data_IF_709017821112
#
_entry.id   IF_709017821112
#
_cell.length_a   1.000
_cell.length_b   1.000
_cell.length_c   1.000
_cell.angle_alpha   90.00
_cell.angle_beta   90.00
_cell.angle_gamma   90.00
#
_symmetry.space_group_name_H-M   'P 1'
#
loop_
_entity.id
_entity.type
_entity.pdbx_description
1 polymer ?
#
# COMPACT_ATOMS: atom_id res chain seq x y z
N UNK A 1 -3.08 -0.60 9.40
CA UNK A 1 -3.18 -0.04 9.59
C UNK A 1 -3.49 1.32 8.15
N UNK A 2 -2.21 1.60 7.93
CA UNK A 2 -2.54 1.82 6.27
C UNK A 2 -3.25 1.48 5.19
N UNK A 3 -3.17 0.58 5.30
CA UNK A 3 -4.29 -0.14 4.13
C UNK A 3 -5.78 -0.42 4.57
N UNK A 4 -5.98 -0.11 5.72
CA UNK A 4 -7.08 0.24 6.25
C UNK A 4 -8.00 1.51 5.99
N UNK A 5 -7.17 1.97 6.30
CA UNK A 5 -7.06 3.68 5.68
C UNK A 5 -7.49 4.24 4.19
N UNK A 6 -6.77 3.36 3.81
CA UNK A 6 -7.18 2.81 2.55
C UNK A 6 -7.86 2.93 1.57
N UNK A 7 -8.29 1.63 2.38
CA UNK A 7 -9.53 1.03 1.87
C UNK A 7 -10.68 1.77 2.24
N UNK A 8 -10.99 2.54 3.60
CA UNK A 8 -12.03 3.46 4.06
C UNK A 8 -12.19 4.78 3.31
N UNK A 9 -10.74 5.10 2.81
CA UNK A 9 -10.55 6.61 1.80
C UNK A 9 -11.57 5.82 0.50
N UNK A 10 -11.20 4.83 -0.02
CA UNK A 10 -11.79 4.29 -1.26
C UNK A 10 -13.34 4.63 -1.22
N UNK A 11 -13.90 3.51 -0.31
CA UNK A 11 -15.23 3.37 0.18
C UNK A 11 -16.08 4.80 0.34
N UNK A 12 -15.38 5.63 1.35
CA UNK A 12 -15.70 7.26 1.15
C UNK A 12 -15.64 8.08 0.17
N UNK A 13 -15.37 7.92 -0.46
CA UNK A 13 -14.59 8.71 -1.79
C UNK A 13 -13.64 9.73 -1.10
N UNK A 14 -13.23 9.97 -0.63
CA UNK A 14 -12.28 10.63 0.52
C UNK A 14 -10.53 11.03 -0.10
N UNK A 15 -10.80 11.67 -0.89
CA UNK A 15 -9.33 11.96 -2.01
C UNK A 15 -8.23 12.24 -1.16
N UNK A 16 -8.49 12.97 -0.32
CA UNK A 16 -7.61 13.65 1.27
C UNK A 16 -7.01 11.95 1.77
N UNK A 17 -7.82 11.81 2.03
CA UNK A 17 -7.63 10.76 2.93
C UNK A 17 -6.73 9.32 2.61
N UNK A 18 -7.34 9.60 1.42
CA UNK A 18 -6.47 8.52 0.44
C UNK A 18 -5.02 8.62 -0.22
N UNK A 19 -5.12 9.92 -0.81
CA UNK A 19 -3.46 10.57 -0.56
C UNK A 19 -2.87 10.54 0.47
N UNK A 20 -3.02 10.97 1.66
CA UNK A 20 -2.01 10.78 3.05
C UNK A 20 -1.95 9.57 2.99
N UNK A 21 -2.99 8.34 3.43
CA UNK A 21 -2.43 6.95 3.65
C UNK A 21 -1.67 6.62 2.43
N UNK A 22 -1.54 6.64 1.41
CA UNK A 22 -1.12 6.11 0.17
C UNK A 22 0.11 6.94 0.21
N UNK A 23 0.62 7.67 0.54
CA UNK A 23 1.83 8.72 0.38
C UNK A 23 2.88 8.08 1.71
N UNK A 24 1.97 7.81 2.72
CA UNK A 24 2.71 6.90 3.84
C UNK A 24 2.73 5.83 3.78
N UNK A 25 2.41 5.15 3.14
CA UNK A 25 2.34 3.36 2.72
C UNK A 25 3.61 3.28 1.61
N UNK A 26 3.82 4.25 0.37
CA UNK A 26 4.88 4.93 -0.43
C UNK A 26 6.08 4.74 0.17
N UNK A 27 5.79 5.83 1.35
CA UNK A 27 7.35 5.42 1.86
C UNK A 27 7.82 4.36 2.86
N UNK A 28 6.85 3.61 2.94
CA UNK A 28 7.31 2.52 3.96
C UNK A 28 8.20 1.57 3.21
N UNK A 29 6.96 0.99 2.09
CA UNK A 29 7.55 0.15 1.44
C UNK A 29 8.82 0.86 0.27
N UNK A 30 9.00 1.82 0.14
CA UNK A 30 10.73 2.33 -0.64
C UNK A 30 11.74 2.06 0.55
N UNK A 31 11.48 1.77 1.63
CA UNK A 31 12.38 1.40 2.75
C UNK A 31 12.61 -0.08 2.42
N UNK A 32 11.80 -0.93 2.17
CA UNK A 32 11.97 -2.46 2.10
C UNK A 32 12.45 -2.70 0.40
N UNK A 33 12.13 -1.83 -0.38
CA UNK A 33 12.79 -1.58 -2.27
C UNK A 33 11.77 -2.35 -2.56
N UNK A 34 10.49 -2.26 -1.94
CA UNK A 34 8.87 -2.85 -2.37
C UNK A 34 8.52 -2.23 -3.68
N UNK A 35 8.70 -2.12 -5.12
CA UNK A 35 9.03 -1.69 -6.22
C UNK A 35 7.68 -1.74 -6.43
N UNK A 36 6.35 -2.71 -6.66
CA UNK A 36 5.50 -3.42 -7.08
C UNK A 36 4.33 -2.30 -5.79
N UNK A 37 4.65 -2.20 -4.79
CA UNK A 37 3.66 -1.23 -3.78
C UNK A 37 4.31 -0.01 -3.74
N UNK A 38 5.39 0.70 -3.59
CA UNK A 38 5.64 2.02 -4.37
C UNK A 38 4.93 2.69 -5.56
N UNK A 39 4.82 1.66 -6.61
CA UNK A 39 4.26 2.10 -7.73
C UNK A 39 2.70 2.21 -7.40
N UNK A 40 2.11 1.99 -6.86
CA UNK A 40 0.58 1.14 -6.64
C UNK A 40 -0.08 2.22 -5.80
N UNK A 41 0.62 2.49 -4.96
CA UNK A 41 1.12 3.56 -3.93
C UNK A 41 1.07 5.02 -4.42
N UNK A 42 1.85 5.05 -5.25
CA UNK A 42 2.08 6.35 -5.72
C UNK A 42 0.80 6.86 -6.90
N UNK A 43 0.65 5.51 -7.54
CA UNK A 43 -0.36 5.95 -8.51
C UNK A 43 -1.71 6.35 -7.58
N UNK A 44 -2.19 5.60 -6.77
CA UNK A 44 -3.21 6.17 -5.50
C UNK A 44 -3.03 7.81 -5.44
N UNK A 45 -2.12 7.84 -5.14
CA UNK A 45 -1.27 9.27 -4.64
C UNK A 45 -1.79 10.05 -5.31
N UNK A 46 -1.35 9.83 -7.01
CA UNK A 46 -1.82 11.13 -7.71
C UNK A 46 -3.29 10.76 -8.70
N UNK A 47 -4.20 9.92 -8.39
CA UNK A 47 -5.60 9.36 -8.48
C UNK A 47 -6.48 10.20 -7.51
N UNK A 48 -6.06 10.20 -6.17
CA UNK A 48 -6.39 11.15 -5.29
C UNK A 48 -6.58 12.20 -5.38
N UNK A 49 -5.33 12.90 -5.95
CA UNK A 49 -4.95 14.28 -5.99
C UNK A 49 -6.12 14.93 -7.27
N UNK A 50 -6.37 14.02 -7.99
CA UNK A 50 -7.36 14.47 -9.73
C UNK A 50 -8.46 14.37 -9.34
N UNK A 51 -8.99 13.47 -7.91
CA UNK A 51 -10.42 13.11 -7.36
C UNK A 51 -10.83 12.30 -8.69
N UNK A 52 -10.06 11.46 -9.11
CA UNK A 52 -10.35 9.58 -9.61
C UNK A 52 -10.47 8.95 -8.83
N UNK A 53 -11.78 8.95 -7.84
CA UNK A 53 -11.43 7.58 -7.01
C UNK A 53 -12.03 6.44 -7.62
N UNK A 54 -12.92 6.55 -9.00
CA UNK A 54 -13.35 5.14 -9.39
C UNK A 54 -12.27 4.39 -9.88
N UNK A 55 -10.83 4.96 -10.54
CA UNK A 55 -10.18 4.03 -10.77
C UNK A 55 -8.68 4.09 -9.58
N UNK A 56 -8.97 4.93 -8.53
CA UNK A 56 -8.55 4.35 -7.19
C UNK A 56 -9.09 3.11 -6.70
N UNK A 57 -10.22 3.00 -7.14
CA UNK A 57 -10.91 1.66 -6.37
C UNK A 57 -10.53 0.50 -6.84
N UNK A 58 -10.06 0.35 -8.96
CA UNK A 58 -9.33 -0.58 -9.27
C UNK A 58 -8.40 -0.94 -8.73
N UNK A 59 -7.15 -0.11 -8.26
CA UNK A 59 -6.59 0.00 -7.26
C UNK A 59 -6.03 -0.81 -6.14
N UNK A 60 -7.39 -1.17 -5.21
CA UNK A 60 -7.39 -1.29 -4.02
C UNK A 60 -6.54 -2.83 -4.36
N UNK A 61 -7.20 -3.78 -4.66
CA UNK A 61 -7.29 -5.12 -5.10
C UNK A 61 -5.63 -5.48 -5.01
N UNK A 62 -4.91 -4.68 -6.42
CA UNK A 62 -3.50 -5.25 -6.54
C UNK A 62 -2.68 -4.38 -5.41
N UNK A 63 -3.24 -3.62 -4.88
CA UNK A 63 -2.46 -2.97 -3.72
C UNK A 63 -2.13 -4.31 -2.74
N UNK A 64 -3.46 -4.28 -2.11
CA UNK A 64 -3.39 -5.33 -1.00
C UNK A 64 -3.22 -6.70 -1.54
N UNK A 65 -2.59 -7.27 -2.80
CA UNK A 65 -1.86 -8.12 -3.14
C UNK A 65 -0.53 -8.21 -3.03
N UNK A 66 0.18 -6.56 -3.27
CA UNK A 66 1.39 -6.45 -3.01
C UNK A 66 1.80 -6.04 -1.75
N UNK A 67 1.22 -5.49 -1.06
CA UNK A 67 1.44 -5.34 0.67
C UNK A 67 0.95 -6.82 1.22
N UNK A 68 0.32 -7.52 1.18
CA UNK A 68 0.44 -8.63 1.61
C UNK A 68 2.16 -9.54 1.03
N UNK A 69 2.56 -9.56 -0.12
CA UNK A 69 3.78 -9.90 -0.48
C UNK A 69 4.70 -9.46 0.57
N UNK A 70 4.93 -8.10 0.41
CA UNK A 70 5.87 -7.33 0.82
C UNK A 70 6.12 -7.37 2.81
N UNK A 71 4.38 -7.80 3.32
CA UNK A 71 4.43 -8.55 4.44
C UNK A 71 5.13 -9.62 5.04
N UNK A 72 4.80 -10.77 4.15
CA UNK A 72 5.11 -11.98 4.15
C UNK A 72 6.94 -11.86 3.93
N UNK A 73 7.26 -10.93 3.07
CA UNK A 73 9.06 -11.15 2.56
C UNK A 73 9.57 -10.37 3.85
N UNK A 74 9.04 -9.53 4.56
CA UNK A 74 9.76 -8.84 6.16
C UNK A 74 10.00 -10.01 6.93
N UNK A 75 8.49 -10.72 6.97
CA UNK A 75 8.48 -11.68 8.30
C UNK A 75 9.59 -12.63 8.20
N UNK A 76 9.83 -13.11 7.01
CA UNK A 76 10.65 -13.87 6.38
C UNK A 76 12.40 -13.66 6.75
N UNK A 77 12.59 -12.40 6.85
CA UNK A 77 13.89 -11.68 6.68
C UNK A 77 13.87 -11.39 8.30
N UNK A 78 12.85 -10.68 8.96
CA UNK A 78 13.01 -10.82 10.62
C UNK A 78 12.87 -12.48 10.98
N UNK A 79 12.56 -13.62 10.34
CA UNK A 79 12.20 -14.63 10.93
C UNK A 79 13.88 -15.49 11.08
N UNK A 80 15.10 -14.89 10.52
CA UNK A 80 16.18 -15.37 9.95
C UNK A 80 16.77 -15.54 11.57
N UNK A 81 16.50 -16.80 12.46
CA UNK A 81 16.67 -16.77 13.57
C UNK A 81 16.26 -17.97 14.10
N UNK A 82 16.09 -19.48 12.84
CA UNK A 82 15.71 -20.33 13.46
C UNK A 82 16.15 -21.66 12.80
N UNK A 83 17.70 -21.22 12.90
CA UNK A 83 18.02 -22.96 12.37
C UNK A 83 18.39 -23.66 13.61
N UNK A 84 16.88 -24.49 13.18
CA UNK A 84 17.09 -25.68 14.13
C UNK A 84 15.82 -26.63 13.76
N UNK A 85 16.89 -27.70 13.31
CA UNK A 85 16.20 -29.27 13.25
C UNK A 85 17.23 -29.96 12.05
#
# INVERSE_FOLDING_TARGET
RMLDDIRGAVASASGETLRAAAHSLKGAAANFGADPTVRIARDLETLAKSGDMTRAAELLAPLEQEAARLIAAVREFSGGEACAS
#
